data_IF_974446369959
#
_entry.id   IF_974446369959
#
_cell.length_a   1.000
_cell.length_b   1.000
_cell.length_c   1.000
_cell.angle_alpha   90.00
_cell.angle_beta   90.00
_cell.angle_gamma   90.00
#
_symmetry.space_group_name_H-M   'P 1'
#
loop_
_entity.id
_entity.type
_entity.pdbx_description
1 polymer ?
#
# COMPACT_ATOMS: atom_id res chain seq x y z
N UNK A 1 6.58 10.03 8.52
CA UNK A 1 6.51 10.57 6.85
C UNK A 1 5.82 8.90 6.29
N UNK A 2 5.10 9.99 5.66
CA UNK A 2 4.21 8.96 4.66
C UNK A 2 5.05 9.69 3.12
N UNK A 3 5.71 9.61 2.64
CA UNK A 3 6.23 9.61 1.25
C UNK A 3 5.69 9.42 -0.10
N UNK A 4 4.73 9.35 -0.40
CA UNK A 4 4.24 9.50 -1.92
C UNK A 4 4.87 10.01 -2.89
N UNK A 5 5.63 9.18 -3.40
CA UNK A 5 6.72 9.27 -4.50
C UNK A 5 6.05 9.30 -6.24
N UNK A 6 5.82 10.40 -6.83
CA UNK A 6 5.26 10.18 -7.72
C UNK A 6 6.02 10.50 -9.12
N UNK A 7 6.27 9.92 -9.92
CA UNK A 7 7.61 10.25 -10.85
C UNK A 7 6.03 10.26 -11.99
N UNK A 8 5.59 11.49 -12.13
CA UNK A 8 4.91 11.63 -13.76
C UNK A 8 3.76 10.74 -14.04
N UNK A 9 3.59 10.23 -14.95
CA UNK A 9 2.53 9.67 -15.68
C UNK A 9 2.79 8.26 -15.22
N UNK A 10 3.68 8.06 -14.71
CA UNK A 10 3.71 6.17 -14.24
C UNK A 10 3.86 5.92 -13.09
N UNK A 11 3.10 5.11 -13.21
CA UNK A 11 2.08 4.70 -11.77
C UNK A 11 2.78 3.66 -10.61
N UNK A 12 4.48 4.13 -10.44
CA UNK A 12 5.03 3.34 -9.45
C UNK A 12 4.68 2.75 -8.57
N UNK A 13 3.42 3.64 -7.49
CA UNK A 13 2.72 3.04 -6.78
C UNK A 13 1.56 1.43 -7.09
N UNK A 14 1.64 0.91 -7.98
CA UNK A 14 1.20 -0.07 -8.64
C UNK A 14 1.97 -1.10 -8.44
N UNK A 15 3.41 -0.90 -9.18
CA UNK A 15 4.18 -1.46 -9.57
C UNK A 15 5.00 -2.09 -7.85
N UNK A 16 5.41 -1.24 -7.23
CA UNK A 16 5.78 -1.22 -5.72
C UNK A 16 5.03 -2.32 -4.80
N UNK A 17 3.20 -1.78 -5.16
CA UNK A 17 2.44 -2.61 -4.50
C UNK A 17 2.45 -4.28 -4.96
N UNK A 18 2.32 -4.32 -6.19
CA UNK A 18 2.42 -5.89 -6.88
C UNK A 18 3.81 -6.77 -6.40
N UNK A 19 4.77 -5.88 -6.25
CA UNK A 19 5.87 -6.32 -5.61
C UNK A 19 5.95 -6.75 -4.68
N UNK A 20 5.03 -5.70 -3.70
CA UNK A 20 4.77 -6.23 -1.82
C UNK A 20 5.59 -5.05 -1.42
N UNK A 21 6.20 -4.21 -2.25
CA UNK A 21 6.98 -3.37 -1.37
C UNK A 21 6.29 -1.36 -0.73
N UNK A 22 4.78 -2.11 -1.37
CA UNK A 22 4.03 -0.86 -0.51
C UNK A 22 2.46 -1.73 -0.56
N UNK A 23 1.69 -0.75 0.61
CA UNK A 23 0.39 -1.07 0.76
C UNK A 23 -0.77 -0.43 0.55
N UNK A 24 -1.42 -0.63 0.11
CA UNK A 24 -2.35 0.42 -0.77
C UNK A 24 -3.57 1.14 0.23
N UNK A 25 -3.19 2.40 0.34
CA UNK A 25 -3.48 3.44 1.59
C UNK A 25 -5.27 4.00 1.14
N UNK A 26 -6.12 3.54 1.93
CA UNK A 26 -7.44 3.83 1.26
C UNK A 26 -7.51 5.09 1.39
N UNK A 27 -7.17 6.18 1.79
CA UNK A 27 -7.62 7.63 1.38
C UNK A 27 -7.17 7.98 0.23
N UNK A 28 -6.27 7.15 0.27
CA UNK A 28 -5.50 7.66 -1.65
C UNK A 28 -6.53 7.08 -2.54
N UNK A 29 -7.10 5.81 -1.94
CA UNK A 29 -8.32 5.19 -3.28
C UNK A 29 -9.22 6.26 -3.39
N UNK A 30 -9.79 7.11 -2.10
CA UNK A 30 -10.57 8.14 -1.79
C UNK A 30 -10.54 9.69 -3.12
N UNK A 31 -9.10 9.44 -3.36
CA UNK A 31 -8.89 10.51 -4.41
C UNK A 31 -8.35 10.47 -6.15
N UNK A 32 -8.84 9.01 -6.13
CA UNK A 32 -8.54 8.27 -7.32
C UNK A 32 -9.50 7.28 -7.56
N UNK A 33 -10.35 7.14 -8.02
CA UNK A 33 -11.13 5.88 -8.34
C UNK A 33 -10.69 4.96 -9.71
N UNK A 34 -10.29 5.76 -10.62
CA UNK A 34 -9.57 4.98 -11.68
C UNK A 34 -8.73 4.12 -11.63
N UNK A 35 -7.99 4.23 -10.58
CA UNK A 35 -7.13 3.35 -9.92
C UNK A 35 -7.09 2.18 -8.76
N UNK A 36 -8.51 2.37 -8.41
CA UNK A 36 -8.52 1.72 -7.04
C UNK A 36 -8.75 0.02 -7.51
N UNK A 37 -9.23 -0.55 -8.28
CA UNK A 37 -9.20 -1.81 -8.72
C UNK A 37 -7.72 -1.98 -8.93
N UNK A 38 -6.97 -1.57 -9.42
CA UNK A 38 -5.68 -1.77 -10.22
C UNK A 38 -5.03 -2.57 -8.70
N UNK A 39 -5.17 -0.85 -7.82
CA UNK A 39 -4.09 -1.06 -6.96
C UNK A 39 -4.19 -2.03 -5.65
N UNK A 40 -6.20 -2.60 -5.79
CA UNK A 40 -6.37 -3.40 -4.93
C UNK A 40 -5.72 -4.81 -4.90
N UNK A 41 -5.97 -5.06 -6.98
CA UNK A 41 -5.54 -6.17 -6.97
C UNK A 41 -4.59 -6.64 -6.96
N UNK A 42 -3.59 -5.78 -7.52
CA UNK A 42 -1.89 -5.19 -7.41
C UNK A 42 -1.35 -6.10 -5.28
N UNK A 43 -2.35 -5.71 -4.51
CA UNK A 43 -2.07 -5.54 -3.36
C UNK A 43 -2.48 -7.12 -2.94
N UNK A 44 -3.69 -7.67 -3.42
CA UNK A 44 -4.00 -9.32 -3.35
C UNK A 44 -2.64 -10.03 -3.93
N UNK A 45 -2.30 -9.40 -4.30
CA UNK A 45 -1.36 -10.69 -5.58
C UNK A 45 -0.14 -10.72 -4.46
N UNK A 46 0.32 -9.28 -4.51
CA UNK A 46 1.54 -9.68 -3.06
C UNK A 46 0.95 -9.95 -2.16
N UNK A 47 -0.32 -9.89 -1.17
CA UNK A 47 -0.12 -10.65 -0.18
C UNK A 47 -0.48 -12.73 -0.50
N UNK A 48 -1.02 -13.19 -1.54
CA UNK A 48 -1.22 -14.24 -1.95
C UNK A 48 -0.07 -14.75 -2.08
N UNK A 49 1.08 -14.22 -2.55
CA UNK A 49 2.55 -14.11 -2.77
C UNK A 49 3.46 -14.32 -1.82
N UNK A 50 2.80 -13.73 -0.51
CA UNK A 50 3.89 -12.95 0.49
C UNK A 50 5.08 -12.18 0.29
N UNK A 51 4.89 -11.61 -0.59
CA UNK A 51 6.18 -10.66 -1.01
C UNK A 51 6.46 -9.45 -0.47
N UNK A 52 7.74 -9.24 0.20
CA UNK A 52 8.58 -8.36 0.51
C UNK A 52 7.69 -7.80 2.29
N UNK A 53 7.42 -7.11 2.11
CA UNK A 53 6.41 -6.25 3.16
C UNK A 53 5.40 -8.01 3.91
N UNK A 54 4.93 -8.13 2.72
CA UNK A 54 3.74 -9.04 3.24
C UNK A 54 4.44 -10.85 3.30
N UNK A 55 5.90 -10.80 3.72
CA UNK A 55 6.52 -12.16 4.33
C UNK A 55 6.83 -11.91 5.88
N UNK A 56 6.18 -11.13 6.58
CA UNK A 56 6.14 -10.76 7.84
C UNK A 56 4.71 -11.58 8.80
N UNK A 57 4.95 -12.18 9.40
CA UNK A 57 4.28 -12.65 9.88
C UNK A 57 3.09 -12.75 10.60
N UNK A 58 3.05 -11.00 11.08
CA UNK A 58 2.42 -10.25 11.34
C UNK A 58 2.09 -8.74 10.80
N UNK A 59 2.13 -8.71 9.55
CA UNK A 59 1.73 -7.22 9.29
C UNK A 59 1.30 -6.37 9.49
N UNK A 60 1.76 -5.25 10.09
CA UNK A 60 1.04 -4.45 10.99
C UNK A 60 1.34 -2.87 9.57
N UNK A 61 -0.33 -2.58 9.24
CA UNK A 61 -0.53 -1.75 8.68
C UNK A 61 0.36 -0.16 9.45
N UNK A 62 0.94 0.91 8.09
CA UNK A 62 1.67 2.15 9.10
C UNK A 62 0.89 3.18 9.61
N UNK A 63 -0.38 2.73 8.91
CA UNK A 63 -1.67 3.57 9.71
C UNK A 63 -2.33 3.10 10.88
N UNK A 64 -2.37 1.63 11.02
CA UNK A 64 -2.80 1.07 12.43
C UNK A 64 -1.37 1.44 13.87
N UNK A 65 -0.33 1.51 13.14
CA UNK A 65 0.66 1.97 13.90
C UNK A 65 0.58 3.60 14.20
N UNK A 66 0.38 3.89 13.55
CA UNK A 66 0.03 5.37 13.66
C UNK A 66 -1.02 6.34 14.65
N UNK A 67 -1.81 5.21 14.42
CA UNK A 67 -3.66 5.63 15.33
C UNK A 67 -3.03 4.78 16.33
N UNK A 68 -2.59 3.86 16.69
CA UNK A 68 -2.01 3.00 18.10
C UNK A 68 -1.13 4.03 18.70
N UNK A 69 -0.18 4.48 18.37
CA UNK A 69 0.41 5.98 18.89
C UNK A 69 0.18 7.21 19.10
N UNK A 70 -1.07 7.52 18.73
CA UNK A 70 -2.00 8.73 19.62
C UNK A 70 -2.92 8.57 20.67
N UNK A 71 -2.92 7.53 21.32
CA UNK A 71 -3.55 7.38 22.10
C UNK A 71 -2.48 6.85 23.52
N UNK A 72 -1.34 7.39 23.40
CA UNK A 72 -0.54 7.14 24.61
C UNK A 72 -0.14 8.43 25.00
#
# INVERSE_FOLDING_TARGET
>A
MVAEVYAGSQNINLKLVSEGHAVVYTQFLSSCPDTDDALLAAEAQAQQQRLNFWNQPNPVMPWDYRRSNREG
#
